data_IF_088839898504
#
_entry.id   IF_088839898504
#
_cell.length_a   1.000
_cell.length_b   1.000
_cell.length_c   1.000
_cell.angle_alpha   90.00
_cell.angle_beta   90.00
_cell.angle_gamma   90.00
#
_symmetry.space_group_name_H-M   'P 1'
#
loop_
_entity.id
_entity.type
_entity.pdbx_description
1 polymer ?
#
# COMPACT_ATOMS: atom_id res chain seq x y z
N UNK A 1 1.93 1.63 46.57
CA UNK A 1 2.54 0.51 46.44
C UNK A 1 3.88 0.40 47.14
N UNK A 2 4.62 -0.96 46.77
CA UNK A 2 5.74 -1.40 47.44
C UNK A 2 6.58 -0.90 46.24
N UNK A 3 8.17 -0.50 46.39
CA UNK A 3 9.13 -0.40 45.49
C UNK A 3 9.08 -1.96 44.79
N UNK A 4 9.47 -3.00 45.41
CA UNK A 4 9.93 -4.29 45.11
C UNK A 4 8.69 -4.92 44.24
N UNK A 5 7.58 -4.83 44.13
CA UNK A 5 6.18 -4.76 43.56
C UNK A 5 6.20 -4.07 42.36
N UNK A 6 7.16 -3.28 41.55
CA UNK A 6 7.58 -2.56 40.30
C UNK A 6 8.95 -3.43 40.06
N UNK A 7 9.69 -3.31 40.98
CA UNK A 7 11.01 -4.08 40.63
C UNK A 7 10.72 -5.65 39.93
N UNK A 8 10.26 -6.23 40.85
CA UNK A 8 9.29 -7.59 40.35
C UNK A 8 8.95 -7.80 38.96
N UNK A 9 7.93 -7.03 38.79
CA UNK A 9 7.77 -6.53 37.44
C UNK A 9 8.43 -6.13 36.22
N UNK A 10 8.95 -5.35 36.51
CA UNK A 10 10.38 -4.57 35.60
C UNK A 10 11.32 -5.75 35.10
N UNK A 11 11.53 -6.55 36.16
CA UNK A 11 12.61 -7.55 36.19
C UNK A 11 11.72 -8.80 34.90
N UNK A 12 10.58 -9.16 35.20
CA UNK A 12 9.97 -10.43 34.88
C UNK A 12 10.22 -9.64 33.23
N UNK A 13 9.18 -8.51 32.89
CA UNK A 13 9.64 -7.93 31.77
C UNK A 13 11.35 -7.99 30.72
N UNK A 14 12.21 -7.76 31.80
CA UNK A 14 13.62 -7.94 31.21
C UNK A 14 13.80 -9.51 31.20
N UNK A 15 12.96 -10.50 31.29
CA UNK A 15 13.56 -11.92 31.51
C UNK A 15 12.15 -12.50 30.24
N UNK A 16 11.53 -11.52 29.50
CA UNK A 16 10.77 -12.12 28.24
C UNK A 16 9.03 -11.94 28.86
N UNK A 17 9.09 -12.10 30.02
CA UNK A 17 7.71 -12.55 30.35
C UNK A 17 6.69 -11.00 30.40
N UNK A 18 5.63 -11.24 29.83
CA UNK A 18 4.45 -10.68 29.70
C UNK A 18 3.75 -9.77 30.83
N UNK A 19 4.30 -9.32 31.74
CA UNK A 19 3.64 -9.43 33.64
C UNK A 19 3.17 -7.91 33.45
N UNK A 20 3.40 -6.53 32.83
CA UNK A 20 3.12 -5.28 33.18
C UNK A 20 1.13 -5.25 33.49
N UNK A 21 0.32 -6.26 33.11
CA UNK A 21 -0.87 -6.45 32.91
C UNK A 21 -1.34 -6.54 34.70
N UNK A 22 -0.30 -7.09 35.20
CA UNK A 22 -0.69 -7.42 36.51
C UNK A 22 0.28 -5.90 38.35
N UNK A 23 0.20 -5.32 37.25
CA UNK A 23 0.48 -3.73 37.81
C UNK A 23 -0.71 -3.18 38.12
N UNK A 24 -1.37 -3.28 39.35
CA UNK A 24 -3.00 -2.46 39.27
C UNK A 24 -1.99 -1.25 40.21
N UNK A 25 -2.27 0.19 39.48
CA UNK A 25 -1.93 0.91 40.15
C UNK A 25 -3.29 1.57 41.21
N UNK A 26 -3.11 1.97 42.44
CA UNK A 26 -4.48 1.88 43.08
C UNK A 26 -5.61 3.72 42.37
N UNK A 27 -4.02 4.29 42.62
CA UNK A 27 -4.33 6.32 42.71
C UNK A 27 -3.55 6.73 41.73
N UNK A 28 -3.41 7.82 41.35
CA UNK A 28 -3.12 9.17 40.12
C UNK A 28 -1.48 8.77 40.90
N UNK A 29 -1.20 9.44 42.49
CA UNK A 29 0.61 9.52 42.95
C UNK A 29 0.99 8.63 42.79
N UNK A 30 0.48 6.88 43.08
CA UNK A 30 1.21 5.94 42.95
C UNK A 30 1.75 5.93 41.48
N UNK A 31 0.64 6.22 40.24
CA UNK A 31 1.56 5.74 39.30
C UNK A 31 2.09 7.05 38.54
N UNK A 32 2.32 8.00 39.11
CA UNK A 32 3.07 9.39 38.46
C UNK A 32 4.42 8.96 38.86
N UNK A 33 4.54 8.45 40.55
CA UNK A 33 5.80 8.04 40.96
C UNK A 33 6.20 6.36 40.18
N UNK A 34 5.40 5.50 40.15
CA UNK A 34 6.27 4.39 39.43
C UNK A 34 6.67 5.34 37.94
N UNK A 35 5.68 5.66 36.94
CA UNK A 35 6.33 6.48 36.08
C UNK A 35 7.70 6.91 36.08
N UNK A 36 7.96 8.13 36.99
CA UNK A 36 9.07 8.69 37.40
C UNK A 36 10.35 8.06 37.62
N UNK A 37 10.32 6.51 38.32
CA UNK A 37 10.93 5.62 38.84
C UNK A 37 11.46 4.94 37.18
N UNK A 38 10.64 4.42 36.61
CA UNK A 38 10.79 3.72 35.29
C UNK A 38 11.24 4.50 34.19
N UNK A 39 10.88 5.92 33.89
CA UNK A 39 11.47 6.91 33.35
C UNK A 39 11.72 8.36 33.91
N UNK A 40 13.27 8.07 34.07
CA UNK A 40 13.56 9.18 34.89
C UNK A 40 13.51 10.45 34.05
N UNK A 41 13.88 11.93 34.17
CA UNK A 41 14.05 12.56 33.12
C UNK A 41 15.93 13.10 34.16
N UNK A 42 16.27 13.22 35.29
CA UNK A 42 17.32 13.42 35.05
C UNK A 42 18.11 11.95 35.75
N UNK A 43 19.37 11.51 35.04
CA UNK A 43 20.50 10.63 35.35
C UNK A 43 22.11 10.76 35.99
N UNK A 44 22.60 9.97 35.87
CA UNK A 44 24.14 9.87 36.40
C UNK A 44 24.49 9.21 35.43
N UNK A 45 25.39 9.29 34.66
CA UNK A 45 26.26 8.97 33.66
C UNK A 45 27.34 7.43 34.42
N UNK A 46 27.41 6.29 33.39
CA UNK A 46 27.68 5.23 33.96
C UNK A 46 29.32 5.86 34.56
N UNK A 47 29.77 6.39 34.25
CA UNK A 47 31.49 6.25 34.40
C UNK A 47 31.24 7.22 36.00
N UNK A 48 30.45 8.43 36.46
CA UNK A 48 30.15 8.98 37.49
C UNK A 48 29.60 8.36 38.76
N UNK A 49 28.57 7.20 38.58
CA UNK A 49 28.60 6.09 39.64
C UNK A 49 29.80 4.92 39.71
N UNK A 50 30.19 4.51 38.57
CA UNK A 50 31.33 3.70 38.56
C UNK A 50 32.67 4.31 39.50
N UNK A 51 32.84 5.63 39.16
CA UNK A 51 34.22 6.37 39.84
C UNK A 51 34.04 6.52 41.20
N UNK A 52 32.77 6.90 41.62
CA UNK A 52 32.04 6.88 43.47
C UNK A 52 32.58 5.66 43.95
N UNK A 53 31.81 4.70 43.40
CA UNK A 53 31.89 3.32 43.61
C UNK A 53 33.09 2.80 43.55
N UNK A 54 34.11 2.70 42.88
CA UNK A 54 35.44 2.65 42.87
C UNK A 54 36.11 3.15 44.44
N UNK A 55 36.36 4.89 44.56
CA UNK A 55 36.70 5.33 45.48
C UNK A 55 36.05 4.68 46.70
N UNK A 56 35.13 4.27 46.67
CA UNK A 56 34.23 4.08 48.16
C UNK A 56 34.59 2.30 49.06
N UNK A 57 34.91 1.69 47.49
CA UNK A 57 35.25 0.17 47.72
C UNK A 57 36.35 -0.01 47.53
N UNK A 58 37.47 1.26 47.59
CA UNK A 58 38.90 1.31 47.30
C UNK A 58 39.85 0.16 46.35
N UNK A 59 38.92 -0.01 45.04
CA UNK A 59 39.12 -0.60 44.36
C UNK A 59 39.75 0.35 43.21
N UNK A 60 40.44 0.04 41.68
CA UNK A 60 40.61 1.19 40.74
C UNK A 60 39.76 0.81 39.78
N UNK A 61 39.26 1.94 39.37
CA UNK A 61 38.00 2.10 38.46
C UNK A 61 38.17 0.45 36.89
N UNK A 62 39.31 0.90 36.80
CA UNK A 62 39.65 -0.23 35.81
C UNK A 62 39.33 -1.81 35.92
N UNK A 63 39.00 -2.00 37.47
CA UNK A 63 38.99 -3.38 37.72
C UNK A 63 37.74 -3.49 37.59
N UNK A 64 36.68 -2.40 38.23
CA UNK A 64 35.53 -2.65 38.40
C UNK A 64 34.77 -2.38 36.35
N UNK A 65 35.27 -1.50 35.51
CA UNK A 65 35.45 -1.89 33.99
C UNK A 65 35.68 -3.60 33.67
N UNK A 66 36.51 -3.73 34.02
CA UNK A 66 36.89 -5.72 33.77
C UNK A 66 35.58 -6.40 33.94
N UNK A 67 34.89 -6.07 35.46
CA UNK A 67 34.05 -7.05 35.72
C UNK A 67 32.60 -6.95 34.84
N UNK A 68 33.00 -5.32 34.07
CA UNK A 68 31.53 -5.33 33.58
C UNK A 68 30.96 -5.82 32.59
N UNK A 69 30.13 -7.40 32.51
CA UNK A 69 30.00 -8.18 31.16
C UNK A 69 28.73 -7.60 30.14
N UNK A 70 27.55 -6.69 30.77
CA UNK A 70 26.54 -6.10 29.92
C UNK A 70 25.87 -5.13 30.18
N UNK A 71 25.38 -4.52 31.89
CA UNK A 71 24.99 -3.40 32.22
C UNK A 71 25.52 -3.29 33.69
N UNK A 72 25.85 -1.70 33.83
CA UNK A 72 26.37 -1.32 35.24
C UNK A 72 25.02 -1.52 36.02
N UNK A 73 24.19 -1.32 36.25
CA UNK A 73 23.05 -2.04 36.89
C UNK A 73 23.33 -3.08 37.41
N UNK A 74 23.60 -4.00 36.64
CA UNK A 74 23.50 -5.79 37.34
C UNK A 74 24.77 -5.95 38.09
N UNK A 75 25.99 -5.31 37.80
CA UNK A 75 27.55 -5.40 38.75
C UNK A 75 26.86 -4.56 39.90
N UNK A 76 26.29 -3.45 39.82
CA UNK A 76 26.07 -2.68 40.81
C UNK A 76 25.16 -3.45 41.71
N UNK A 77 24.41 -4.24 41.28
CA UNK A 77 22.84 -5.06 42.13
C UNK A 77 23.62 -6.36 42.66
N UNK A 78 24.40 -6.70 42.25
CA UNK A 78 25.39 -7.72 42.56
C UNK A 78 25.78 -8.24 44.15
N UNK A 79 26.10 -6.69 44.43
CA UNK A 79 26.15 -6.21 46.36
C UNK A 79 25.22 -6.41 46.84
N UNK A 80 24.09 -6.59 46.27
CA UNK A 80 22.85 -6.54 47.61
C UNK A 80 22.54 -7.92 47.49
N UNK A 81 22.40 -8.12 48.87
CA UNK A 81 21.64 -9.67 49.35
C UNK A 81 20.13 -9.97 48.61
N UNK A 82 19.87 -10.79 48.02
CA UNK A 82 18.47 -11.18 47.85
C UNK A 82 17.39 -11.58 48.69
N UNK A 83 17.94 -11.68 50.29
CA UNK A 83 17.85 -11.71 51.54
C UNK A 83 17.21 -10.37 52.02
N UNK A 84 18.04 -8.99 51.47
CA UNK A 84 17.49 -8.04 52.06
C UNK A 84 15.98 -7.45 51.61
N UNK A 85 15.26 -7.38 52.39
CA UNK A 85 13.68 -6.62 52.28
C UNK A 85 13.51 -5.66 52.22
N UNK A 86 13.59 -4.82 51.05
CA UNK A 86 13.22 -3.42 50.57
C UNK A 86 11.95 -3.01 51.32
N UNK A 87 11.82 -1.96 51.97
CA UNK A 87 10.62 -1.57 52.78
C UNK A 87 10.47 -0.29 52.41
N UNK A 88 10.69 0.36 50.97
CA UNK A 88 10.78 1.18 50.69
C UNK A 88 9.51 1.44 49.78
N UNK A 89 8.49 2.62 50.06
CA UNK A 89 7.79 3.07 48.83
C UNK A 89 7.96 3.49 47.80
N UNK A 90 7.53 4.08 47.16
CA UNK A 90 7.63 4.75 45.26
C UNK A 90 8.21 5.94 45.82
N UNK A 91 7.73 6.55 46.78
CA UNK A 91 8.28 8.03 47.08
C UNK A 91 9.70 8.23 48.01
N UNK A 92 9.94 7.17 48.63
CA UNK A 92 11.33 6.84 49.51
C UNK A 92 12.41 6.62 48.47
N UNK A 93 12.04 5.57 47.55
CA UNK A 93 13.13 5.58 46.25
C UNK A 93 13.12 6.86 45.35
N UNK A 94 12.33 7.72 45.35
CA UNK A 94 12.57 8.49 44.27
C UNK A 94 13.94 10.06 45.13
N UNK A 95 13.16 10.08 46.62
CA UNK A 95 14.03 10.94 47.09
C UNK A 95 15.25 10.28 47.63
N UNK A 96 15.57 9.32 47.11
CA UNK A 96 16.75 8.49 47.69
C UNK A 96 17.51 8.51 45.95
N UNK A 97 17.23 8.23 45.34
CA UNK A 97 17.59 8.36 43.78
C UNK A 97 18.34 10.18 43.60
N UNK A 98 17.10 11.11 43.80
CA UNK A 98 17.25 12.38 43.63
C UNK A 98 18.65 12.68 44.74
N UNK A 99 19.09 12.23 45.84
CA UNK A 99 19.76 12.41 46.80
C UNK A 99 20.74 11.55 45.96
N UNK A 100 21.17 10.42 45.25
CA UNK A 100 22.10 9.78 44.86
C UNK A 100 22.34 10.51 43.33
N UNK A 101 21.31 11.56 42.57
CA UNK A 101 21.50 11.81 41.62
C UNK A 101 22.61 13.30 41.70
N UNK A 102 22.20 14.10 43.05
CA UNK A 102 22.63 15.13 43.67
C UNK A 102 24.06 14.75 43.88
N UNK A 103 25.02 13.85 44.05
CA UNK A 103 25.95 13.14 44.38
C UNK A 103 26.05 12.88 46.12
N UNK A 104 24.98 12.99 46.90
CA UNK A 104 25.30 12.81 48.51
C UNK A 104 24.37 10.89 48.73
N UNK A 105 25.47 10.31 48.68
CA UNK A 105 25.08 8.91 48.88
C UNK A 105 26.62 7.69 48.77
N UNK A 106 26.05 7.08 49.90
CA UNK A 106 27.18 5.85 50.03
C UNK A 106 26.50 4.47 49.38
N UNK A 107 27.60 4.21 48.50
CA UNK A 107 26.73 3.17 47.75
C UNK A 107 26.59 1.44 48.93
N UNK A 108 27.41 0.80 49.74
CA UNK A 108 27.48 0.23 50.66
C UNK A 108 26.37 0.24 51.47
N UNK A 109 26.40 1.13 51.72
CA UNK A 109 25.28 1.59 52.68
C UNK A 109 23.28 1.15 52.13
N UNK A 110 23.44 1.93 50.40
CA UNK A 110 22.27 1.35 49.81
C UNK A 110 22.24 0.37 49.45
N UNK A 111 23.69 -0.54 49.13
CA UNK A 111 23.70 -1.76 48.88
C UNK A 111 22.77 -3.25 49.96
N UNK A 112 23.21 -2.37 51.43
CA UNK A 112 22.73 -3.46 52.66
C UNK A 112 20.88 -2.96 53.09
N UNK A 113 20.39 -2.03 51.96
CA UNK A 113 19.07 -1.56 52.12
C UNK A 113 17.76 -2.14 50.95
N UNK A 114 18.06 -2.24 50.45
CA UNK A 114 17.82 -3.51 48.88
C UNK A 114 17.98 -4.70 48.92
N UNK A 115 16.91 -5.22 48.23
CA UNK A 115 17.28 -6.40 47.37
C UNK A 115 17.94 -6.29 46.38
N UNK A 116 18.63 -7.86 45.78
CA UNK A 116 19.40 -7.67 44.80
C UNK A 116 18.49 -6.97 43.60
N UNK A 117 17.53 -7.40 43.19
CA UNK A 117 16.06 -6.96 42.49
C UNK A 117 15.59 -5.64 42.07
N UNK A 118 15.67 -5.24 43.55
CA UNK A 118 15.16 -3.78 44.07
C UNK A 118 16.48 -2.78 43.28
N UNK A 119 17.74 -3.14 43.88
CA UNK A 119 18.61 -2.61 43.37
C UNK A 119 19.36 -2.65 41.51
N UNK A 120 18.80 -4.23 40.86
CA UNK A 120 18.82 -3.71 39.77
C UNK A 120 17.74 -2.40 39.06
N UNK A 121 16.57 -2.27 39.36
CA UNK A 121 15.94 -1.34 39.07
C UNK A 121 16.48 0.33 39.39
N UNK A 122 16.71 0.38 40.76
CA UNK A 122 17.52 1.47 40.94
C UNK A 122 18.46 2.30 40.53
N UNK A 123 19.27 1.38 40.11
CA UNK A 123 20.64 2.01 39.53
C UNK A 123 20.23 1.57 37.96
N UNK A 124 19.02 0.81 37.26
CA UNK A 124 19.30 1.62 35.93
C UNK A 124 18.38 2.67 36.20
N UNK A 125 17.28 3.08 36.68
CA UNK A 125 16.98 4.13 36.84
C UNK A 125 17.72 5.66 37.68
N UNK A 126 18.77 5.03 38.30
CA UNK A 126 19.86 6.36 38.41
C UNK A 126 20.99 6.26 37.37
N UNK A 127 20.95 5.67 36.49
CA UNK A 127 21.78 5.75 35.03
C UNK A 127 21.36 5.88 34.12
N UNK A 128 19.73 5.51 33.85
CA UNK A 128 19.05 5.58 32.65
C UNK A 128 19.74 4.81 31.55
N UNK A 129 19.88 3.18 31.65
CA UNK A 129 20.01 2.35 31.36
C UNK A 129 18.90 2.14 30.34
N UNK A 130 18.58 1.63 29.58
CA UNK A 130 17.79 1.05 28.75
C UNK A 130 16.64 -0.25 29.06
N UNK A 131 15.43 0.22 29.26
CA UNK A 131 14.05 -0.14 29.95
C UNK A 131 13.66 -1.56 28.89
N UNK A 132 13.19 -2.59 29.80
CA UNK A 132 12.47 -3.60 28.76
C UNK A 132 11.23 -3.28 28.28
N UNK A 133 10.84 -1.98 29.28
CA UNK A 133 9.45 -1.30 29.25
C UNK A 133 9.32 -0.07 28.39
N UNK A 134 8.51 0.05 27.26
CA UNK A 134 8.24 1.59 26.88
C UNK A 134 7.43 2.11 27.49
N UNK A 135 7.47 3.24 27.07
CA UNK A 135 6.44 4.59 27.71
C UNK A 135 5.18 3.78 27.21
N UNK A 136 4.97 3.61 26.17
CA UNK A 136 3.51 3.53 25.52
C UNK A 136 3.19 2.04 26.16
N UNK A 137 4.26 1.00 26.23
CA UNK A 137 3.66 0.00 26.88
C UNK A 137 2.95 0.11 28.13
N UNK A 138 3.63 0.86 29.13
CA UNK A 138 3.42 1.12 30.77
C UNK A 138 2.13 2.35 30.49
N UNK A 139 1.87 2.91 29.76
CA UNK A 139 0.25 3.92 29.47
C UNK A 139 -0.56 2.63 29.14
N UNK A 140 -0.02 2.35 28.40
CA UNK A 140 -1.39 1.31 27.82
C UNK A 140 -1.81 -0.38 28.68
N UNK A 141 -1.05 0.24 30.13
CA UNK A 141 -1.32 -0.95 30.58
C UNK A 141 -1.74 -0.49 32.28
N UNK A 142 -1.85 0.66 32.34
CA UNK A 142 -2.58 1.97 33.87
C UNK A 142 -3.71 1.36 33.91
N UNK A 143 -4.83 1.30 32.85
CA UNK A 143 -6.31 1.27 32.71
C UNK A 143 -6.36 -0.27 31.87
N UNK A 144 -7.06 -0.96 32.01
CA UNK A 144 -7.65 -2.38 31.23
C UNK A 144 -8.97 -1.81 30.46
N UNK A 145 -9.52 -0.39 31.33
CA UNK A 145 -10.88 -0.16 30.59
C UNK A 145 -11.18 0.84 29.59
N UNK A 146 -9.91 1.37 29.77
CA UNK A 146 -9.45 2.52 28.46
C UNK A 146 -8.91 1.61 27.30
N UNK A 147 -8.99 1.42 26.20
CA UNK A 147 -8.90 0.96 25.00
C UNK A 147 -6.97 1.49 24.81
N UNK A 148 -6.45 0.37 24.15
CA UNK A 148 -4.80 1.01 24.00
C UNK A 148 -4.89 1.94 22.77
N UNK A 149 -6.31 2.02 21.60
CA UNK A 149 -5.65 2.81 20.91
C UNK A 149 -5.96 4.38 20.95
N UNK A 150 -6.76 4.69 22.48
CA UNK A 150 -7.14 5.87 23.02
C UNK A 150 -5.54 6.57 23.17
N UNK A 151 -5.46 5.73 24.19
CA UNK A 151 -3.99 5.71 24.80
C UNK A 151 -3.38 6.36 23.69
N UNK A 152 -2.31 5.20 22.55
CA UNK A 152 -1.84 5.68 21.83
C UNK A 152 -2.13 7.34 20.64
N UNK A 153 -3.07 7.06 20.62
CA UNK A 153 -4.03 8.25 20.08
C UNK A 153 -3.63 9.61 20.33
N UNK A 154 -4.01 9.75 21.83
CA UNK A 154 -3.86 10.63 22.94
C UNK A 154 -2.07 11.53 23.35
N UNK A 155 -1.08 10.65 22.94
CA UNK A 155 0.16 10.58 22.98
C UNK A 155 0.89 11.56 21.97
N UNK A 156 0.02 11.75 21.03
CA UNK A 156 0.05 12.30 19.89
C UNK A 156 -0.15 14.26 19.95
N UNK A 157 -0.70 14.73 21.17
CA UNK A 157 -1.04 16.05 21.50
C UNK A 157 -1.42 16.28 23.13
N UNK A 158 -1.24 15.22 23.83
CA UNK A 158 -0.57 15.51 25.73
C UNK A 158 0.81 14.20 26.03
N UNK A 159 1.16 14.95 26.75
CA UNK A 159 2.22 14.47 27.21
C UNK A 159 2.37 13.13 27.99
N UNK A 160 2.92 12.41 28.28
CA UNK A 160 3.32 11.52 29.07
C UNK A 160 2.03 11.46 30.72
N UNK A 161 2.39 12.49 30.93
CA UNK A 161 2.35 13.09 32.55
C UNK A 161 0.68 13.24 32.81
N UNK A 162 0.41 13.97 30.66
CA UNK A 162 -1.36 14.27 30.60
C UNK A 162 -2.31 13.36 30.63
N UNK A 163 -1.84 12.27 29.99
CA UNK A 163 -2.31 11.54 30.02
C UNK A 163 -2.25 10.19 31.76
N UNK A 164 -1.39 10.13 31.96
CA UNK A 164 -1.59 9.59 33.34
C UNK A 164 -2.71 10.88 34.13
N UNK A 165 -2.55 11.57 34.14
CA UNK A 165 -3.83 12.32 34.90
C UNK A 165 -4.65 12.15 34.27
N UNK A 166 -4.77 12.02 33.13
CA UNK A 166 -6.24 12.09 32.47
C UNK A 166 -6.62 10.69 32.81
N UNK A 167 -6.19 9.65 32.49
CA UNK A 167 -6.97 8.58 32.79
C UNK A 167 -7.48 8.51 34.70
N UNK A 168 -6.52 9.13 35.25
CA UNK A 168 -7.13 8.85 36.84
C UNK A 168 -8.33 10.07 37.25
N UNK A 169 -8.02 11.38 36.31
CA UNK A 169 -9.29 12.25 37.41
C UNK A 169 -10.25 12.75 35.72
N UNK A 170 -9.89 12.66 35.17
CA UNK A 170 -10.71 12.91 33.86
C UNK A 170 -10.20 12.09 32.20
N UNK A 171 -11.38 11.10 32.06
CA UNK A 171 -10.92 10.19 30.43
C UNK A 171 -11.36 11.28 29.39
N UNK A 172 -12.31 11.97 29.84
CA UNK A 172 -12.97 12.94 28.71
C UNK A 172 -11.58 13.93 28.34
N UNK A 173 -10.48 13.97 28.95
CA UNK A 173 -9.23 14.68 28.12
C UNK A 173 -8.41 13.72 26.98
N UNK A 174 -8.44 12.67 27.28
CA UNK A 174 -8.43 11.50 26.21
C UNK A 174 -9.01 11.96 25.23
N UNK A 175 -8.29 11.54 24.00
CA UNK A 175 -8.69 11.57 22.24
C UNK A 175 -9.15 10.16 21.83
N UNK A 176 -10.53 9.73 21.87
CA UNK A 176 -11.08 8.87 21.31
C UNK A 176 -11.36 8.91 20.10
N UNK A 177 -10.36 7.94 19.14
CA UNK A 177 -10.70 7.90 17.36
C UNK A 177 -11.80 8.02 16.98
N UNK A 178 -12.42 7.39 17.74
CA UNK A 178 -14.18 6.74 16.98
C UNK A 178 -14.81 8.16 17.43
N UNK A 179 -14.58 8.56 18.73
CA UNK A 179 -15.46 10.12 18.71
C UNK A 179 -14.67 10.91 18.24
N UNK A 180 -13.96 11.32 17.13
CA UNK A 180 -13.18 12.38 16.32
C UNK A 180 -13.46 13.76 16.55
N UNK A 181 -15.22 14.33 16.46
CA UNK A 181 -15.78 14.91 15.94
C UNK A 181 -16.31 15.91 17.52
N UNK A 182 -15.79 15.29 18.73
CA UNK A 182 -16.61 15.87 20.09
C UNK A 182 -14.44 16.52 20.03
N UNK A 183 -13.55 16.60 19.32
CA UNK A 183 -12.23 16.98 19.30
C UNK A 183 -12.17 17.24 18.20
N UNK A 184 -12.37 18.52 17.40
CA UNK A 184 -12.15 18.65 15.90
C UNK A 184 -10.39 18.88 15.97
N UNK A 185 -10.00 19.42 16.76
CA UNK A 185 -8.95 19.62 16.71
C UNK A 185 -7.52 18.46 16.73
N UNK A 186 -8.04 17.93 17.62
CA UNK A 186 -6.88 16.66 17.93
C UNK A 186 -7.78 15.52 16.74
N UNK A 187 -8.51 15.73 15.99
CA UNK A 187 -8.85 15.02 14.72
C UNK A 187 -8.00 15.51 13.94
N UNK A 188 -7.05 16.56 13.69
CA UNK A 188 -6.39 16.96 12.23
C UNK A 188 -5.21 16.16 12.17
N UNK A 189 -5.79 15.01 11.54
CA UNK A 189 -4.83 14.13 11.31
C UNK A 189 -4.67 14.13 9.77
N UNK A 190 -3.53 13.88 9.34
CA UNK A 190 -2.79 13.49 7.47
C UNK A 190 -3.44 12.07 7.23
N UNK A 191 -4.52 11.54 6.65
CA UNK A 191 -4.98 10.39 6.45
C UNK A 191 -3.86 9.56 5.63
N UNK A 192 -3.23 8.41 6.51
CA UNK A 192 -2.66 7.63 5.60
C UNK A 192 -2.68 6.58 4.27
N UNK A 193 -2.82 7.80 3.31
CA UNK A 193 -2.36 6.95 1.96
C UNK A 193 -2.03 5.71 1.64
N UNK A 194 -2.24 4.72 0.62
CA UNK A 194 -1.90 3.64 0.73
C UNK A 194 -1.46 3.80 -0.98
N UNK A 195 0.03 4.00 -1.21
CA UNK A 195 0.62 4.14 -2.58
C UNK A 195 -0.59 2.75 -3.58
N UNK A 196 -0.87 2.83 -4.78
CA UNK A 196 -1.03 2.07 -5.45
C UNK A 196 0.07 1.08 -5.56
N UNK A 197 0.10 -0.01 -5.68
CA UNK A 197 0.80 -1.51 -6.06
C UNK A 197 0.52 -2.44 -6.84
N UNK A 198 0.78 -2.23 -8.29
CA UNK A 198 0.76 -3.49 -9.24
C UNK A 198 0.60 -5.20 -8.57
N UNK A 199 1.48 -4.90 -7.34
CA UNK A 199 1.60 -6.53 -7.01
C UNK A 199 0.74 -7.13 -5.72
N UNK A 200 -0.34 -6.31 -5.71
CA UNK A 200 -1.30 -6.27 -4.39
C UNK A 200 -2.59 -6.04 -5.21
N UNK A 201 -3.50 -6.94 -5.41
CA UNK A 201 -4.60 -7.34 -5.99
C UNK A 201 -5.93 -6.56 -4.70
N UNK A 202 -6.16 -5.56 -5.25
CA UNK A 202 -7.07 -5.16 -3.82
C UNK A 202 -8.50 -5.08 -4.70
N UNK A 203 -9.56 -5.76 -3.71
CA UNK A 203 -10.80 -5.62 -4.46
C UNK A 203 -11.37 -4.69 -3.77
N UNK A 204 -11.82 -3.44 -4.91
CA UNK A 204 -11.64 -1.50 -4.14
C UNK A 204 -13.20 -1.56 -5.31
N UNK A 205 -14.03 -1.27 -4.85
CA UNK A 205 -15.48 -0.45 -5.25
C UNK A 205 -15.07 0.68 -5.48
N UNK A 206 -14.47 1.72 -5.05
CA UNK A 206 -14.53 2.95 -5.27
C UNK A 206 -12.79 3.67 -4.70
N UNK A 207 -12.68 4.24 -5.69
CA UNK A 207 -11.53 5.08 -5.20
C UNK A 207 -11.02 6.93 -5.11
N UNK A 208 -9.74 7.13 -5.00
CA UNK A 208 -9.79 8.15 -4.97
C UNK A 208 -8.27 8.69 -5.73
N UNK A 209 -8.12 9.58 -6.82
CA UNK A 209 -6.86 9.94 -7.59
C UNK A 209 -6.42 11.16 -6.48
N UNK A 210 -4.97 11.10 -6.19
CA UNK A 210 -4.71 12.12 -4.87
C UNK A 210 -3.40 12.51 -5.71
N UNK A 211 -3.40 14.16 -6.03
CA UNK A 211 -2.33 14.17 -7.00
C UNK A 211 -1.11 14.75 -5.59
N UNK A 212 0.18 14.99 -5.84
CA UNK A 212 1.21 15.06 -5.44
C UNK A 212 1.90 14.09 -4.62
N UNK A 213 1.38 12.56 -5.08
CA UNK A 213 1.99 11.49 -4.36
C UNK A 213 1.23 10.71 -3.20
N UNK A 214 -0.15 11.72 -2.82
CA UNK A 214 -0.51 11.33 -1.38
C UNK A 214 0.25 12.59 -0.11
N UNK A 215 0.70 13.63 -0.54
CA UNK A 215 1.14 14.47 0.51
C UNK A 215 0.18 15.50 0.80
N UNK A 216 -0.71 15.62 1.85
CA UNK A 216 -1.59 16.07 2.47
C UNK A 216 -1.14 17.04 3.54
N UNK A 217 -2.21 18.55 3.58
CA UNK A 217 -2.37 18.98 4.98
C UNK A 217 -3.85 18.90 5.41
N UNK A 218 -3.94 18.99 6.52
CA UNK A 218 -5.30 18.75 7.04
C UNK A 218 -5.18 20.57 8.01
N UNK A 219 -6.41 21.11 7.76
CA UNK A 219 -6.74 22.88 8.60
C UNK A 219 -8.41 22.51 9.06
N UNK A 220 -8.37 22.68 10.53
CA UNK A 220 -9.89 23.25 10.72
C UNK A 220 -10.53 24.18 10.45
N UNK A 221 -11.40 24.42 9.98
CA UNK A 221 -11.88 25.79 9.69
C UNK A 221 -12.77 26.30 10.66
N UNK A 222 -13.25 26.83 11.94
CA UNK A 222 -13.93 27.54 12.95
C UNK A 222 -14.92 28.06 12.95
N UNK A 223 -14.65 28.78 12.06
CA UNK A 223 -16.13 29.41 11.21
C UNK A 223 -17.13 28.64 10.59
N UNK A 224 -16.89 27.83 9.92
CA UNK A 224 -17.57 26.97 9.31
C UNK A 224 -18.20 25.49 10.25
N UNK A 225 -16.90 24.92 11.56
CA UNK A 225 -16.86 24.00 12.17
C UNK A 225 -16.59 23.35 11.25
N UNK A 226 -15.51 22.91 9.93
CA UNK A 226 -15.40 22.00 9.62
C UNK A 226 -13.68 21.51 9.21
N UNK A 227 -13.33 20.68 9.22
CA UNK A 227 -11.92 19.78 8.76
C UNK A 227 -11.53 19.51 6.95
N UNK A 228 -10.89 20.53 6.98
CA UNK A 228 -10.78 20.42 5.26
C UNK A 228 -9.20 19.43 5.47
N UNK A 229 -8.77 18.50 4.19
CA UNK A 229 -7.53 18.15 3.94
C UNK A 229 -7.21 18.45 2.64
N UNK A 230 -6.10 18.79 2.24
CA UNK A 230 -5.73 18.80 1.07
C UNK A 230 -4.78 18.39 0.56
N UNK A 231 -4.07 17.91 -1.04
CA UNK A 231 -3.28 18.01 -1.64
C UNK A 231 -2.75 18.99 -2.95
N UNK A 232 -2.14 20.04 -2.10
CA UNK A 232 -1.73 21.09 -2.74
C UNK A 232 -3.77 22.14 -2.46
N UNK A 233 -3.85 22.42 -4.11
CA UNK A 233 -4.85 22.99 -3.83
C UNK A 233 -6.46 22.23 -4.17
N UNK A 234 -6.52 20.95 -4.25
CA UNK A 234 -7.18 20.09 -3.97
C UNK A 234 -7.50 19.53 -3.02
N UNK A 235 -8.62 19.15 -2.61
CA UNK A 235 -9.46 18.98 -1.41
C UNK A 235 -9.59 17.17 -1.48
N UNK A 236 -9.08 16.36 -0.56
CA UNK A 236 -8.93 15.16 -0.30
C UNK A 236 -9.95 14.52 0.41
N UNK A 237 -10.53 15.30 1.08
CA UNK A 237 -11.53 15.23 2.37
C UNK A 237 -12.22 16.29 3.11
N UNK A 238 -13.65 16.44 3.68
CA UNK A 238 -14.19 17.65 4.15
C UNK A 238 -14.62 16.24 5.53
N UNK A 239 -14.60 17.27 5.98
CA UNK A 239 -15.07 16.64 7.38
C UNK A 239 -15.86 17.31 8.35
N UNK A 240 -17.33 17.05 8.70
CA UNK A 240 -18.19 17.96 9.38
C UNK A 240 -18.48 17.29 10.91
N UNK A 241 -17.90 17.58 11.96
CA UNK A 241 -18.22 17.08 13.24
C UNK A 241 -19.42 17.46 13.80
N UNK A 242 -20.20 18.10 13.31
CA UNK A 242 -21.51 18.04 13.54
C UNK A 242 -22.64 17.02 12.60
N UNK A 243 -21.51 16.51 11.38
CA UNK A 243 -22.34 14.94 11.06
C UNK A 243 -21.55 13.98 10.45
N UNK A 244 -20.66 13.71 11.34
CA UNK A 244 -19.56 12.41 11.66
C UNK A 244 -20.01 11.54 10.80
N UNK A 245 -21.35 10.93 10.51
CA UNK A 245 -21.93 9.72 9.74
C UNK A 245 -21.92 9.99 8.37
N UNK A 246 -21.70 11.05 7.76
CA UNK A 246 -22.11 11.50 6.07
C UNK A 246 -20.83 10.48 5.41
N UNK A 247 -21.24 10.01 4.35
CA UNK A 247 -19.88 9.10 3.42
C UNK A 247 -19.38 10.21 3.14
N UNK A 248 -17.80 9.88 2.55
CA UNK A 248 -16.64 11.12 1.63
C UNK A 248 -17.86 11.65 0.81
N UNK A 249 -18.58 11.21 0.00
CA UNK A 249 -19.30 11.44 -1.42
C UNK A 249 -20.15 12.46 -1.14
N UNK A 250 -21.26 12.18 0.12
CA UNK A 250 -22.08 13.54 0.87
C UNK A 250 -21.20 14.46 0.82
N UNK A 251 -20.30 14.10 2.19
CA UNK A 251 -19.48 15.16 2.45
C UNK A 251 -18.72 16.30 1.35
N UNK A 252 -18.52 15.68 0.13
CA UNK A 252 -17.75 16.57 -0.73
C UNK A 252 -19.37 17.56 -1.34
N UNK A 253 -20.67 16.83 -1.62
CA UNK A 253 -21.69 17.25 -2.56
C UNK A 253 -22.02 18.73 -1.50
N UNK A 254 -22.05 18.06 -0.07
CA UNK A 254 -21.91 19.40 0.60
C UNK A 254 -21.67 20.54 1.22
N UNK A 255 -20.57 20.43 0.38
CA UNK A 255 -19.30 21.28 0.31
C UNK A 255 -19.28 21.93 -0.49
N UNK A 256 -19.78 21.20 -1.78
CA UNK A 256 -19.36 21.91 -3.04
C UNK A 256 -21.28 22.25 -3.38
N UNK A 257 -22.40 22.39 -2.43
CA UNK A 257 -22.99 23.84 -2.38
C UNK A 257 -22.99 24.93 -1.99
N UNK A 258 -21.84 25.23 -1.39
CA UNK A 258 -21.94 27.21 -1.06
C UNK A 258 -19.85 26.80 -1.18
N UNK A 259 -19.00 25.91 -1.55
CA UNK A 259 -17.84 26.24 -2.29
C UNK A 259 -17.44 25.99 -3.69
N UNK A 260 -16.43 26.14 -4.60
CA UNK A 260 -15.97 26.13 -5.62
C UNK A 260 -14.69 25.52 -6.06
N UNK A 261 -14.01 25.28 -4.54
CA UNK A 261 -12.94 24.49 -4.58
C UNK A 261 -13.01 23.05 -5.80
N UNK A 262 -11.73 22.94 -6.03
CA UNK A 262 -11.47 21.64 -6.80
C UNK A 262 -11.40 20.65 -5.74
N UNK A 263 -11.90 19.64 -5.89
CA UNK A 263 -12.14 18.33 -5.16
C UNK A 263 -11.74 17.19 -5.97
N UNK A 264 -10.98 16.37 -4.90
CA UNK A 264 -10.74 14.88 -5.64
C UNK A 264 -11.64 13.66 -5.51
N UNK A 265 -13.19 13.65 -5.93
CA UNK A 265 -14.25 13.04 -6.13
C UNK A 265 -14.10 11.70 -6.00
N UNK A 266 -14.61 11.23 -5.22
CA UNK A 266 -14.66 9.23 -5.08
C UNK A 266 -15.07 8.79 -6.61
N UNK A 267 -14.25 7.96 -7.28
CA UNK A 267 -14.55 7.47 -8.54
C UNK A 267 -15.23 5.64 -7.99
N UNK A 268 -16.29 5.21 -8.56
CA UNK A 268 -16.45 3.82 -8.84
C UNK A 268 -15.29 3.04 -9.38
N UNK A 269 -14.87 1.82 -9.20
CA UNK A 269 -14.47 0.84 -9.95
C UNK A 269 -15.51 0.78 -11.07
N UNK A 270 -14.73 1.14 -12.18
CA UNK A 270 -16.39 0.62 -13.69
C UNK A 270 -16.22 -0.78 -13.10
N UNK A 271 -17.16 -1.45 -13.51
CA UNK A 271 -17.73 -2.97 -13.37
C UNK A 271 -17.32 -3.49 -14.77
N UNK A 272 -16.88 -4.55 -14.86
CA UNK A 272 -16.54 -5.89 -15.73
C UNK A 272 -17.50 -5.43 -16.83
N UNK A 273 -19.03 -5.62 -16.50
CA UNK A 273 -20.23 -5.47 -17.29
C UNK A 273 -19.81 -4.14 -18.43
N UNK A 274 -19.55 -3.20 -17.63
CA UNK A 274 -19.97 -1.69 -17.98
C UNK A 274 -18.76 -1.58 -19.01
N UNK A 275 -17.69 -2.50 -19.34
CA UNK A 275 -16.62 -2.29 -19.94
C UNK A 275 -16.55 -3.22 -21.02
N UNK A 276 -17.71 -3.92 -20.84
CA UNK A 276 -17.75 -5.45 -21.88
C UNK A 276 -18.76 -5.21 -23.16
N UNK A 277 -19.62 -4.44 -22.83
CA UNK A 277 -21.12 -4.68 -23.58
C UNK A 277 -21.05 -3.83 -24.83
N UNK A 278 -19.27 -3.76 -26.09
CA UNK A 278 -19.18 -3.47 -26.72
C UNK A 278 -19.36 -4.45 -27.78
N UNK A 279 -20.34 -4.33 -29.05
CA UNK A 279 -20.89 -5.38 -29.94
C UNK A 279 -19.19 -5.91 -31.00
N UNK A 280 -19.31 -6.72 -31.51
CA UNK A 280 -18.23 -7.62 -31.99
C UNK A 280 -16.66 -7.21 -31.83
N UNK A 281 -16.44 -7.19 -30.10
CA UNK A 281 -15.49 -7.33 -29.62
C UNK A 281 -14.94 -8.68 -29.05
N UNK A 282 -13.77 -8.69 -28.97
CA UNK A 282 -13.22 -9.80 -27.98
C UNK A 282 -11.88 -9.26 -27.09
N UNK A 283 -11.95 -9.41 -25.84
CA UNK A 283 -11.37 -9.00 -24.63
C UNK A 283 -10.72 -10.16 -24.00
N UNK A 284 -9.17 -9.78 -24.20
CA UNK A 284 -7.99 -10.72 -23.38
C UNK A 284 -8.35 -9.94 -22.01
N UNK A 285 -8.24 -10.33 -20.68
CA UNK A 285 -8.47 -9.77 -19.87
C UNK A 285 -6.91 -9.69 -19.16
N UNK A 286 -6.47 -8.60 -18.64
CA UNK A 286 -5.32 -8.18 -17.80
C UNK A 286 -5.59 -8.86 -16.88
N UNK A 287 -4.80 -9.89 -16.76
CA UNK A 287 -4.66 -11.06 -15.62
C UNK A 287 -4.22 -10.53 -14.07
N UNK A 288 -3.33 -9.78 -14.59
CA UNK A 288 -2.37 -8.73 -13.37
C UNK A 288 -3.25 -8.22 -12.49
N UNK A 289 -2.93 -7.76 -11.80
CA UNK A 289 -3.40 -6.71 -10.59
C UNK A 289 -4.19 -5.02 -11.49
N UNK A 290 -5.51 -4.81 -10.84
CA UNK A 290 -5.91 -3.73 -11.22
C UNK A 290 -4.54 -2.53 -11.25
N UNK A 291 -4.92 -1.84 -12.28
CA UNK A 291 -4.34 -0.65 -12.65
C UNK A 291 -5.37 0.87 -12.65
N UNK A 292 -5.25 1.96 -11.91
CA UNK A 292 -6.06 2.61 -12.53
C UNK A 292 -6.18 3.96 -13.85
N UNK A 293 -4.39 4.25 -14.63
CA UNK A 293 -4.20 4.04 -15.97
C UNK A 293 -4.65 2.79 -16.74
N UNK A 294 -4.86 1.85 -16.72
CA UNK A 294 -4.84 0.75 -17.58
C UNK A 294 -6.45 0.26 -18.17
N UNK A 295 -6.44 0.16 -19.10
CA UNK A 295 -8.12 -0.14 -19.14
C UNK A 295 -8.60 -2.16 -19.14
N UNK A 296 -7.73 -2.36 -18.13
CA UNK A 296 -7.79 -4.04 -17.91
C UNK A 296 -7.44 -5.02 -18.92
N UNK A 297 -7.06 -4.74 -20.12
CA UNK A 297 -6.84 -5.69 -20.78
C UNK A 297 -6.86 -5.37 -22.16
N UNK A 298 -6.64 -5.94 -23.29
CA UNK A 298 -6.95 -5.99 -24.83
C UNK A 298 -8.15 -6.29 -25.09
N UNK A 299 -8.41 -5.26 -26.38
CA UNK A 299 -9.34 -5.45 -27.24
C UNK A 299 -9.04 -5.56 -28.49
N UNK A 300 -9.67 -6.85 -29.23
CA UNK A 300 -9.55 -6.95 -30.12
C UNK A 300 -10.92 -6.93 -30.69
N UNK A 301 -11.01 -6.07 -31.76
CA UNK A 301 -12.51 -5.82 -32.36
C UNK A 301 -12.34 -6.45 -33.77
N UNK A 302 -13.28 -7.38 -33.80
CA UNK A 302 -13.20 -8.46 -34.65
C UNK A 302 -13.65 -8.08 -36.24
N UNK A 303 -13.94 -7.14 -36.62
CA UNK A 303 -14.09 -6.33 -37.80
C UNK A 303 -12.91 -5.86 -38.31
N UNK A 304 -12.15 -5.07 -36.97
CA UNK A 304 -10.82 -4.49 -37.50
C UNK A 304 -9.95 -5.41 -38.41
N UNK A 305 -9.80 -6.50 -38.14
CA UNK A 305 -8.92 -7.86 -38.37
C UNK A 305 -9.33 -8.57 -39.84
N UNK A 306 -10.79 -7.77 -40.26
CA UNK A 306 -11.08 -8.63 -41.74
C UNK A 306 -10.98 -7.64 -42.53
N UNK A 307 -10.34 -8.06 -43.67
CA UNK A 307 -9.58 -7.30 -44.46
C UNK A 307 -10.31 -8.07 -46.20
N UNK A 308 -11.04 -6.75 -46.29
CA UNK A 308 -11.63 -7.39 -48.30
C UNK A 308 -9.91 -7.14 -49.35
N UNK A 309 -9.70 -8.20 -50.14
CA UNK A 309 -8.80 -8.51 -50.64
C UNK A 309 -9.12 -8.65 -52.00
N UNK A 310 -8.23 -8.38 -53.09
CA UNK A 310 -8.46 -9.24 -54.46
C UNK A 310 -7.58 -10.30 -54.46
N UNK A 311 -8.41 -11.32 -55.27
CA UNK A 311 -8.07 -12.75 -55.52
C UNK A 311 -6.56 -12.28 -56.78
N UNK A 312 -5.63 -12.34 -56.32
CA UNK A 312 -4.62 -12.10 -57.70
C UNK A 312 -4.33 -13.56 -57.63
N UNK A 313 -3.75 -14.68 -57.71
CA UNK A 313 -3.60 -16.29 -58.55
C UNK A 313 -3.92 -16.93 -57.28
N UNK A 314 -4.01 -18.73 -57.40
CA UNK A 314 -5.21 -19.71 -56.50
C UNK A 314 -3.90 -20.62 -57.44
N UNK A 315 -3.43 -21.87 -56.26
CA UNK A 315 -3.38 -23.23 -56.66
C UNK A 315 -3.73 -24.08 -56.30
N UNK A 316 -4.31 -25.36 -56.63
CA UNK A 316 -4.72 -26.35 -56.13
C UNK A 316 -3.79 -27.38 -55.78
N UNK A 317 -3.67 -27.66 -54.63
CA UNK A 317 -2.65 -29.22 -54.14
C UNK A 317 -4.07 -29.48 -53.35
N UNK A 318 -3.19 -30.43 -52.04
CA UNK A 318 -3.64 -30.87 -50.60
C UNK A 318 -4.35 -29.53 -50.07
N UNK A 319 -4.14 -28.20 -49.98
CA UNK A 319 -4.72 -26.62 -49.28
C UNK A 319 -5.08 -26.38 -51.03
N UNK A 320 -6.12 -25.69 -50.84
CA UNK A 320 -6.13 -24.13 -51.85
C UNK A 320 -4.79 -23.22 -51.46
N UNK A 321 -4.25 -23.05 -52.19
CA UNK A 321 -3.20 -21.52 -51.69
C UNK A 321 -3.91 -20.76 -52.57
N UNK A 322 -4.49 -19.52 -51.93
CA UNK A 322 -4.95 -18.04 -52.59
C UNK A 322 -3.69 -17.38 -52.23
N UNK A 323 -3.81 -16.21 -53.31
CA UNK A 323 -2.45 -15.26 -53.39
C UNK A 323 -3.59 -13.66 -53.50
N UNK A 324 -3.08 -12.63 -52.45
CA UNK A 324 -4.20 -11.67 -52.39
C UNK A 324 -3.34 -10.49 -52.51
N UNK A 325 -4.19 -9.55 -52.85
CA UNK A 325 -3.86 -8.47 -53.38
C UNK A 325 -4.89 -7.30 -52.81
N UNK A 326 -4.23 -6.12 -51.93
CA UNK A 326 -4.55 -4.58 -52.05
C UNK A 326 -4.28 -3.48 -53.09
N UNK A 327 -4.81 -2.60 -52.91
CA UNK A 327 -4.65 -1.35 -53.52
C UNK A 327 -3.71 -0.52 -53.15
N UNK A 328 -3.27 0.02 -53.65
CA UNK A 328 -1.79 1.40 -53.67
C UNK A 328 -2.47 2.20 -53.95
N UNK A 329 -3.36 3.21 -53.49
CA UNK A 329 -4.39 4.82 -54.12
C UNK A 329 -4.27 5.07 -54.86
N UNK A 330 -4.12 4.29 -56.68
CA UNK A 330 -3.63 4.87 -57.70
C UNK A 330 -3.86 3.51 -58.77
N UNK A 331 -4.30 3.03 -58.41
CA UNK A 331 -4.86 1.85 -59.37
C UNK A 331 -3.99 0.60 -59.70
N UNK A 332 -3.00 0.71 -59.03
CA UNK A 332 -2.06 -0.44 -58.69
C UNK A 332 -2.63 -1.59 -57.17
N UNK A 333 -2.25 -2.71 -57.65
CA UNK A 333 -2.01 -3.86 -57.05
C UNK A 333 -1.16 -4.37 -56.31
N UNK A 334 -0.75 -4.30 -55.15
CA UNK A 334 0.44 -4.82 -54.14
C UNK A 334 -0.05 -6.05 -53.64
N UNK A 335 0.78 -6.91 -53.78
CA UNK A 335 0.57 -8.52 -53.33
C UNK A 335 0.98 -8.39 -51.59
N UNK A 336 -0.30 -8.82 -51.25
CA UNK A 336 -0.04 -8.49 -49.77
C UNK A 336 0.44 -10.15 -48.64
N UNK A 337 0.17 -11.31 -49.14
CA UNK A 337 0.75 -12.45 -48.73
C UNK A 337 -0.51 -13.62 -49.68
N UNK A 338 -0.38 -14.47 -48.64
CA UNK A 338 -1.10 -15.97 -48.91
C UNK A 338 -1.81 -16.66 -47.84
N UNK A 339 -2.85 -17.18 -48.96
CA UNK A 339 -3.50 -17.71 -47.55
C UNK A 339 -3.97 -18.87 -47.29
N UNK A 340 -4.03 -20.20 -47.22
CA UNK A 340 -4.18 -21.46 -47.26
C UNK A 340 -5.44 -21.94 -46.98
N UNK A 341 -6.37 -22.56 -47.89
CA UNK A 341 -7.77 -22.80 -47.62
C UNK A 341 -7.70 -24.23 -47.33
N UNK A 342 -8.01 -24.79 -46.25
CA UNK A 342 -7.88 -26.02 -45.76
C UNK A 342 -9.23 -27.04 -45.47
N UNK A 343 -10.27 -26.43 -45.47
CA UNK A 343 -11.68 -26.79 -45.35
C UNK A 343 -11.84 -27.11 -46.63
N UNK A 344 -12.49 -28.49 -46.32
CA UNK A 344 -12.80 -29.14 -48.20
C UNK A 344 -13.97 -28.27 -48.84
N UNK A 345 -14.92 -28.03 -47.69
CA UNK A 345 -16.21 -26.87 -48.44
C UNK A 345 -16.01 -25.71 -48.94
N UNK A 346 -15.14 -24.74 -48.04
CA UNK A 346 -14.80 -23.65 -48.40
C UNK A 346 -13.78 -23.72 -49.86
N UNK A 347 -12.96 -24.83 -49.75
CA UNK A 347 -12.29 -25.03 -51.07
C UNK A 347 -13.38 -25.50 -52.50
N UNK A 348 -14.26 -26.25 -52.17
CA UNK A 348 -15.09 -26.30 -53.31
C UNK A 348 -16.02 -25.02 -53.68
N UNK A 349 -16.35 -24.38 -52.35
CA UNK A 349 -17.33 -22.95 -52.72
C UNK A 349 -16.05 -22.12 -54.14
N UNK A 350 -14.85 -21.70 -53.11
CA UNK A 350 -14.07 -20.98 -53.31
C UNK A 350 -13.66 -21.35 -55.29
N UNK A 351 -13.80 -22.64 -55.24
CA UNK A 351 -13.31 -23.43 -57.18
C UNK A 351 -14.54 -22.96 -57.80
N UNK A 352 -15.79 -23.48 -57.13
CA UNK A 352 -16.70 -23.18 -58.04
C UNK A 352 -17.15 -21.97 -58.47
N UNK A 353 -16.91 -20.69 -57.24
CA UNK A 353 -17.31 -19.53 -57.79
C UNK A 353 -16.01 -18.75 -58.90
N UNK A 354 -14.60 -19.10 -58.58
CA UNK A 354 -14.02 -19.29 -59.36
C UNK A 354 -13.80 -19.19 -61.10
N UNK A 355 -14.20 -20.48 -61.16
CA UNK A 355 -14.65 -21.02 -62.13
C UNK A 355 -15.67 -20.54 -62.76
N UNK A 356 -16.93 -19.96 -61.98
CA UNK A 356 -17.75 -19.87 -62.48
C UNK A 356 -17.84 -18.38 -63.43
N UNK A 357 -16.39 -17.45 -62.73
CA UNK A 357 -15.97 -15.98 -63.20
C UNK A 357 -14.89 -16.34 -64.30
N UNK A 358 -14.05 -17.33 -64.31
CA UNK A 358 -13.12 -17.81 -65.60
C UNK A 358 -13.52 -18.57 -66.31
N UNK A 359 -14.33 -19.28 -66.33
CA UNK A 359 -15.07 -21.14 -66.83
C UNK A 359 -13.75 -21.80 -66.36
N UNK A 360 -14.03 -23.36 -66.85
CA UNK A 360 -13.27 -24.38 -66.18
C UNK A 360 -12.23 -24.29 -66.79
N UNK A 361 -11.24 -24.64 -65.85
CA UNK A 361 -9.60 -24.50 -65.85
C UNK A 361 -9.63 -25.67 -65.89
N UNK A 362 -9.44 -26.80 -66.65
CA UNK A 362 -9.03 -28.44 -66.38
C UNK A 362 -8.13 -29.22 -66.03
N UNK A 363 -7.09 -28.97 -66.49
CA UNK A 363 -6.08 -29.21 -66.98
C UNK A 363 -4.54 -29.08 -66.10
N UNK A 364 -4.24 -28.28 -64.90
CA UNK A 364 -3.12 -28.76 -64.19
C UNK A 364 -3.09 -28.10 -62.48
N UNK A 365 -3.20 -29.42 -61.71
CA UNK A 365 -2.85 -29.36 -60.26
C UNK A 365 -1.79 -28.90 -60.15
N UNK A 366 -1.06 -28.24 -59.06
CA UNK A 366 -0.04 -27.61 -58.35
C UNK A 366 0.97 -26.80 -58.82
N UNK A 367 -0.25 -25.89 -60.30
CA UNK A 367 0.62 -24.43 -60.83
C UNK A 367 -0.44 -23.49 -60.18
N UNK A 368 0.04 -22.44 -60.24
CA UNK A 368 -0.40 -21.02 -59.94
C UNK A 368 -0.98 -20.72 -60.81
N UNK A 369 -2.21 -20.04 -61.08
CA UNK A 369 -3.06 -19.88 -61.91
C UNK A 369 -3.57 -18.49 -61.70
N UNK A 370 -2.90 -17.26 -62.40
CA UNK A 370 -3.30 -15.97 -62.05
C UNK A 370 -4.26 -15.43 -62.59
N UNK A 371 -4.71 -14.48 -61.76
CA UNK A 371 -6.54 -13.87 -61.96
C UNK A 371 -6.07 -12.93 -63.00
N UNK A 372 -6.67 -12.53 -64.29
CA UNK A 372 -6.24 -11.50 -65.21
C UNK A 372 -6.74 -9.90 -64.35
N UNK A 373 -6.45 -8.99 -64.35
CA UNK A 373 -6.10 -7.70 -63.81
C UNK A 373 -7.29 -6.89 -64.18
N UNK A 374 -8.05 -7.07 -64.88
CA UNK A 374 -9.51 -6.90 -65.64
C UNK A 374 -10.71 -8.01 -64.97
N UNK A 375 -10.06 -8.60 -64.04
CA UNK A 375 -11.29 -9.55 -62.96
C UNK A 375 -10.92 -9.25 -62.04
N UNK A 376 -12.25 -8.67 -61.19
CA UNK A 376 -12.10 -8.25 -59.40
C UNK A 376 -12.67 -9.24 -59.03
N UNK A 377 -12.36 -10.21 -58.04
CA UNK A 377 -12.82 -11.24 -57.37
C UNK A 377 -12.38 -10.83 -56.04
N UNK A 378 -13.41 -10.06 -55.04
CA UNK A 378 -13.22 -9.85 -53.18
C UNK A 378 -13.04 -11.25 -52.89
N UNK A 379 -12.15 -11.12 -52.23
CA UNK A 379 -12.20 -12.22 -50.97
C UNK A 379 -12.05 -11.43 -49.55
N UNK A 380 -12.66 -11.97 -48.86
CA UNK A 380 -12.60 -11.80 -47.31
C UNK A 380 -11.58 -12.74 -46.34
N UNK A 381 -10.47 -11.96 -45.93
CA UNK A 381 -9.56 -12.80 -45.13
C UNK A 381 -9.46 -11.84 -43.81
N UNK A 382 -9.48 -12.96 -43.00
CA UNK A 382 -9.33 -12.45 -41.52
C UNK A 382 -7.40 -12.45 -41.15
N UNK A 383 -6.72 -11.52 -41.14
CA UNK A 383 -5.63 -11.13 -40.50
C UNK A 383 -5.65 -10.20 -39.22
N UNK A 384 -4.94 -10.76 -38.15
CA UNK A 384 -4.64 -9.70 -37.37
C UNK A 384 -3.28 -8.48 -37.22
N UNK A 385 -2.58 -8.62 -37.98
CA UNK A 385 -1.68 -8.03 -38.57
C UNK A 385 -0.55 -8.16 -39.49
N UNK A 386 0.08 -7.21 -40.21
CA UNK A 386 1.14 -7.20 -41.53
C UNK A 386 2.44 -6.98 -41.26
N UNK A 387 3.10 -8.00 -41.09
CA UNK A 387 4.21 -8.53 -40.87
C UNK A 387 4.98 -7.05 -41.86
N UNK A 388 6.10 -6.03 -41.13
CA UNK A 388 6.38 -5.04 -42.06
C UNK A 388 7.76 -5.39 -42.14
N UNK A 389 8.51 -6.75 -42.25
CA UNK A 389 9.78 -6.51 -42.40
C UNK A 389 9.60 -7.72 -44.43
N UNK A 390 8.02 -8.31 -44.26
CA UNK A 390 7.79 -9.44 -45.44
C UNK A 390 6.31 -8.37 -46.02
N UNK A 391 6.00 -7.47 -45.61
CA UNK A 391 5.05 -6.72 -46.09
C UNK A 391 4.02 -7.91 -46.89
N UNK A 392 3.67 -8.73 -45.92
CA UNK A 392 2.66 -9.44 -45.99
C UNK A 392 1.79 -9.56 -44.69
N UNK A 393 0.76 -10.13 -44.90
CA UNK A 393 -0.40 -10.86 -43.80
C UNK A 393 0.12 -11.98 -43.28
N UNK A 394 0.08 -11.69 -41.79
CA UNK A 394 0.51 -12.83 -40.92
C UNK A 394 -0.63 -13.55 -41.01
N UNK A 395 -0.65 -14.90 -39.98
CA UNK A 395 -1.86 -15.93 -39.88
C UNK A 395 -2.83 -15.57 -40.41
N UNK A 396 -2.68 -15.24 -41.65
CA UNK A 396 -4.33 -14.94 -42.85
C UNK A 396 -5.18 -16.31 -42.74
N UNK A 397 -6.73 -16.16 -42.47
CA UNK A 397 -7.51 -17.40 -42.82
C UNK A 397 -8.46 -16.88 -43.70
N UNK A 398 -8.64 -17.50 -44.67
CA UNK A 398 -10.02 -17.16 -45.28
C UNK A 398 -11.54 -17.01 -44.29
N UNK A 399 -12.18 -16.33 -44.99
CA UNK A 399 -13.47 -16.14 -44.35
C UNK A 399 -14.57 -16.14 -45.17
N UNK A 400 -14.54 -15.83 -46.65
CA UNK A 400 -15.62 -15.74 -47.59
C UNK A 400 -15.22 -15.43 -48.79
N UNK A 401 -15.54 -15.48 -49.91
CA UNK A 401 -15.73 -14.86 -51.49
C UNK A 401 -17.04 -13.83 -51.08
N UNK A 402 -17.25 -12.57 -51.29
CA UNK A 402 -18.11 -11.83 -51.42
C UNK A 402 -18.04 -11.41 -52.92
N UNK A 403 -19.35 -11.91 -53.37
CA UNK A 403 -19.69 -12.15 -55.36
C UNK A 403 -20.32 -10.69 -55.30
N UNK A 404 -20.88 -9.95 -54.81
CA UNK A 404 -21.51 -8.27 -54.38
C UNK A 404 -20.75 -7.09 -54.29
N UNK A 405 -19.20 -7.41 -53.85
CA UNK A 405 -18.02 -6.45 -53.99
C UNK A 405 -16.84 -6.18 -55.27
N UNK A 406 -17.02 -4.84 -55.54
CA UNK A 406 -16.29 -4.66 -56.53
C UNK A 406 -14.97 -4.14 -56.10
N UNK A 407 -14.03 -3.73 -56.81
CA UNK A 407 -12.95 -2.87 -56.66
C UNK A 407 -12.89 -1.88 -55.87
N UNK A 408 -14.00 -1.11 -55.88
CA UNK A 408 -14.01 -0.05 -54.50
C UNK A 408 -13.92 -0.48 -52.76
N UNK A 409 -14.48 -1.85 -52.64
CA UNK A 409 -14.19 -2.32 -51.77
C UNK A 409 -13.00 -3.12 -51.28
N UNK A 410 -12.42 -2.88 -51.88
CA UNK A 410 -10.71 -3.91 -51.59
C UNK A 410 -9.59 -2.59 -50.35
N UNK A 411 -9.48 -3.42 -49.65
CA UNK A 411 -8.66 -2.63 -48.85
C UNK A 411 -7.54 -2.06 -49.41
N UNK A 412 -7.35 -0.69 -49.02
CA UNK A 412 -6.09 0.31 -49.29
C UNK A 412 -4.97 -0.47 -48.52
N UNK A 413 -3.56 -0.78 -48.95
CA UNK A 413 -2.62 -1.07 -48.63
C UNK A 413 -2.07 -0.08 -47.15
N UNK A 414 -2.38 1.05 -46.78
CA UNK A 414 -2.33 1.78 -45.92
C UNK A 414 -2.92 1.29 -44.66
N UNK A 415 -4.60 0.65 -44.93
CA UNK A 415 -5.17 0.24 -43.93
C UNK A 415 -4.99 -0.93 -43.15
N UNK A 416 -4.25 -1.57 -44.14
CA UNK A 416 -3.48 -2.71 -43.73
C UNK A 416 -1.98 -2.91 -42.52
N UNK A 417 -1.40 -1.86 -42.79
CA UNK A 417 -0.17 -0.92 -42.30
C UNK A 417 -0.10 -0.57 -40.66
N UNK A 418 -1.35 0.26 -40.44
CA UNK A 418 -1.41 1.12 -39.25
C UNK A 418 -0.61 2.58 -39.36
N UNK A 419 -1.68 3.00 -38.93
CA UNK A 419 -1.08 4.54 -38.90
C UNK A 419 -0.45 4.53 -37.42
N UNK A 420 0.26 4.69 -36.91
CA UNK A 420 1.52 5.06 -35.17
C UNK A 420 1.00 6.01 -35.02
N UNK A 421 0.04 6.30 -34.35
CA UNK A 421 0.19 7.90 -33.22
C UNK A 421 1.04 7.53 -32.89
N UNK A 422 2.26 8.55 -32.58
CA UNK A 422 3.35 8.95 -31.86
C UNK A 422 2.64 9.35 -30.55
#
# INVERSE_FOLDING_TARGET
>A
MRYTDLANAWERSRLGNRCLSALQFEDKATAQQAYDVLFPKETLTERKVLSKVAIELEVPYEILLELLDRRVSLLLASESSASNPCLWSLEDILKTRDAVIAGDYSFLALSKQMSEIDAKLFWASTIGEQYPISTLKFLKNLDTNISPDIIAASRRFLTDREIINAIYTDENLLYNPKLWYQKPTAALRKRRWIPWSKHKSVDIEVYQSIPNGGAVSVEYNKEENIIIERAGNVITDVAYPNHPQLSLKKRFSKYAETHSDEMAWPMTTPSWDAIIKQKDTVRFPNTGAFSPTEYGGYVLVKQSHIHNLRLAAYRHGDVLDIKLQAIDGIDEFVDVGFCGVHIPSEKGSITYDIERILGANTEEVNRWKEIPEDICIVIRVSSPFMDRRTDTLSASSFVEIDNDMGISDIAQYVDLVGVVNE
#
